data_IF_266663317524
#
_entry.id   IF_266663317524
#
_cell.length_a   1.000
_cell.length_b   1.000
_cell.length_c   1.000
_cell.angle_alpha   90.00
_cell.angle_beta   90.00
_cell.angle_gamma   90.00
#
_symmetry.space_group_name_H-M   'P 1'
#
loop_
_entity.id
_entity.type
_entity.pdbx_description
1 polymer ?
#
# COMPACT_ATOMS: atom_id res chain seq x y z
N UNK A 1 -87.73 -37.71 -27.06
CA UNK A 1 -86.84 -37.96 -28.30
C UNK A 1 -85.88 -37.85 -27.38
N UNK A 2 -84.69 -38.57 -26.07
CA UNK A 2 -83.57 -39.50 -26.60
C UNK A 2 -82.91 -38.87 -27.40
N UNK A 3 -81.51 -39.53 -27.31
CA UNK A 3 -80.48 -39.73 -26.45
C UNK A 3 -79.29 -39.18 -25.87
N UNK A 4 -78.28 -39.36 -24.85
CA UNK A 4 -77.39 -38.67 -24.47
C UNK A 4 -76.50 -40.27 -25.42
N UNK A 5 -74.93 -39.52 -25.68
CA UNK A 5 -74.47 -40.19 -26.18
C UNK A 5 -72.80 -40.23 -25.34
N UNK A 6 -72.02 -42.00 -25.65
CA UNK A 6 -70.92 -41.91 -24.38
C UNK A 6 -69.26 -42.23 -25.28
N UNK A 7 -68.68 -42.18 -24.95
CA UNK A 7 -67.06 -42.43 -25.12
C UNK A 7 -66.48 -43.17 -26.08
N UNK A 8 -65.35 -42.87 -26.29
CA UNK A 8 -64.28 -44.03 -26.30
C UNK A 8 -63.04 -42.82 -26.93
N UNK A 9 -61.88 -42.44 -25.92
CA UNK A 9 -61.10 -43.63 -24.78
C UNK A 9 -60.07 -44.13 -26.72
N UNK A 10 -58.50 -43.22 -26.80
CA UNK A 10 -57.57 -43.90 -27.44
C UNK A 10 -56.27 -44.33 -26.63
N UNK A 11 -55.88 -45.36 -26.81
CA UNK A 11 -54.44 -45.89 -26.26
C UNK A 11 -53.31 -45.86 -27.50
N UNK A 12 -52.40 -44.77 -27.45
CA UNK A 12 -51.00 -44.31 -28.05
C UNK A 12 -49.82 -45.47 -27.22
N UNK A 13 -49.24 -45.97 -27.85
CA UNK A 13 -48.34 -46.96 -27.73
C UNK A 13 -47.10 -46.50 -27.07
N UNK A 14 -46.18 -46.89 -26.05
CA UNK A 14 -45.04 -46.28 -25.15
C UNK A 14 -44.03 -47.33 -25.74
N UNK A 15 -43.10 -46.15 -26.50
CA UNK A 15 -42.06 -47.30 -26.84
C UNK A 15 -40.42 -46.71 -25.69
N UNK A 16 -40.05 -47.51 -25.18
CA UNK A 16 -38.79 -47.32 -24.17
C UNK A 16 -37.81 -46.97 -25.13
N UNK A 17 -37.00 -46.24 -24.28
CA UNK A 17 -35.92 -45.91 -25.13
C UNK A 17 -35.08 -46.17 -23.89
N UNK A 18 -33.91 -46.86 -23.51
CA UNK A 18 -33.00 -46.87 -22.43
C UNK A 18 -32.08 -45.55 -22.32
N UNK A 19 -32.26 -45.12 -21.54
CA UNK A 19 -30.73 -43.63 -21.31
C UNK A 19 -30.07 -44.45 -21.03
N UNK A 20 -28.78 -44.73 -21.30
CA UNK A 20 -27.14 -44.79 -21.05
C UNK A 20 -26.80 -43.67 -19.65
N UNK A 21 -26.45 -43.89 -18.85
CA UNK A 21 -25.87 -42.60 -18.38
C UNK A 21 -24.40 -43.03 -18.00
N UNK A 22 -24.04 -41.49 -19.20
CA UNK A 22 -22.59 -41.72 -18.77
C UNK A 22 -21.85 -41.02 -17.54
N UNK A 23 -21.23 -41.57 -16.75
CA UNK A 23 -20.91 -41.02 -15.57
C UNK A 23 -19.55 -40.44 -16.03
N UNK A 24 -19.77 -39.00 -15.90
CA UNK A 24 -18.30 -38.20 -16.31
C UNK A 24 -17.79 -38.52 -14.97
N UNK A 25 -16.78 -39.38 -14.79
CA UNK A 25 -15.75 -39.03 -13.46
C UNK A 25 -15.02 -38.06 -13.91
N UNK A 26 -15.70 -36.29 -13.32
CA UNK A 26 -15.03 -35.19 -13.32
C UNK A 26 -13.48 -35.97 -12.64
N UNK A 27 -12.48 -35.93 -13.75
CA UNK A 27 -10.87 -36.32 -13.08
C UNK A 27 -10.51 -34.50 -12.99
N UNK A 28 -10.26 -34.33 -11.55
CA UNK A 28 -10.34 -33.30 -10.94
C UNK A 28 -8.68 -33.34 -11.72
N UNK A 29 -8.40 -31.70 -12.13
CA UNK A 29 -6.73 -31.06 -12.34
C UNK A 29 -5.69 -31.56 -11.57
N UNK A 30 -4.88 -32.41 -11.72
CA UNK A 30 -3.42 -32.82 -11.11
C UNK A 30 -2.96 -31.16 -10.22
N UNK A 31 -2.85 -30.10 -10.84
CA UNK A 31 -2.53 -29.11 -10.30
C UNK A 31 -3.30 -28.22 -9.37
N UNK A 32 -4.71 -28.74 -9.18
CA UNK A 32 -5.45 -27.86 -7.71
C UNK A 32 -5.09 -29.19 -6.32
N UNK A 33 -4.91 -30.44 -6.78
CA UNK A 33 -3.75 -30.89 -5.17
C UNK A 33 -2.89 -30.20 -4.91
N UNK A 34 -1.76 -29.20 -5.44
CA UNK A 34 -0.61 -29.14 -5.11
C UNK A 34 -0.39 -28.27 -4.12
N UNK A 35 -1.56 -27.58 -3.41
CA UNK A 35 -1.74 -26.40 -2.40
C UNK A 35 -1.67 -26.70 -0.94
N UNK A 36 -2.64 -28.16 -0.77
CA UNK A 36 -3.02 -28.80 0.54
C UNK A 36 -2.09 -28.26 1.80
N UNK A 37 -0.77 -27.78 1.86
CA UNK A 37 0.19 -27.41 2.71
C UNK A 37 0.27 -25.59 2.05
N UNK A 38 -0.46 -24.92 2.73
CA UNK A 38 -0.22 -23.55 2.06
C UNK A 38 0.63 -23.07 3.50
N UNK A 39 1.59 -22.24 3.09
CA UNK A 39 2.49 -21.31 3.89
C UNK A 39 2.11 -20.06 4.08
N UNK A 40 1.86 -19.38 5.49
CA UNK A 40 0.94 -18.17 6.16
C UNK A 40 2.26 -17.66 6.76
N UNK A 41 2.11 -16.55 6.46
CA UNK A 41 2.86 -15.25 7.00
C UNK A 41 2.46 -15.29 8.42
N UNK A 42 2.99 -15.89 9.55
CA UNK A 42 2.61 -16.22 10.99
C UNK A 42 2.27 -14.23 11.39
N UNK A 43 1.29 -13.99 12.63
CA UNK A 43 0.43 -13.22 12.88
C UNK A 43 0.59 -11.97 12.47
N UNK A 44 -0.03 -12.23 11.01
CA UNK A 44 -0.83 -11.78 10.53
C UNK A 44 -2.45 -11.50 9.87
N UNK A 45 -3.15 -11.13 9.50
CA UNK A 45 -4.38 -10.69 9.19
C UNK A 45 -4.90 -10.33 7.92
N UNK A 46 -5.97 -10.26 7.49
CA UNK A 46 -6.47 -9.33 6.50
C UNK A 46 -7.90 -8.95 6.49
N UNK A 47 -8.26 -7.48 6.80
CA UNK A 47 -9.25 -6.63 6.92
C UNK A 47 -10.04 -6.18 5.75
N UNK A 48 -11.28 -6.69 4.99
CA UNK A 48 -11.60 -5.80 4.22
C UNK A 48 -12.24 -4.51 4.94
N UNK A 49 -11.57 -3.50 4.54
CA UNK A 49 -11.92 -2.17 4.96
C UNK A 49 -12.49 -1.01 3.84
N UNK A 50 -14.26 -1.05 4.03
CA UNK A 50 -14.92 -0.02 3.23
C UNK A 50 -15.04 1.63 3.91
N UNK A 51 -14.14 2.22 2.66
CA UNK A 51 -14.50 4.03 2.85
C UNK A 51 -15.50 4.11 2.37
N UNK A 52 -16.49 4.98 3.34
CA UNK A 52 -17.47 6.38 3.00
C UNK A 52 -16.90 7.26 2.18
N UNK A 53 -15.06 7.92 2.75
CA UNK A 53 -15.11 9.23 1.77
C UNK A 53 -15.03 8.75 0.37
N UNK A 54 -14.39 7.61 0.10
CA UNK A 54 -14.05 7.63 -1.49
C UNK A 54 -15.10 6.46 -2.27
N UNK A 55 -15.97 5.78 -1.62
CA UNK A 55 -16.97 5.00 -2.11
C UNK A 55 -15.79 3.55 -2.48
N UNK A 56 -14.68 3.13 -2.78
CA UNK A 56 -14.28 1.98 -2.92
C UNK A 56 -14.00 1.29 -1.14
N UNK A 57 -13.47 -0.31 -1.69
CA UNK A 57 -13.01 -1.17 -0.46
C UNK A 57 -11.05 -1.15 -0.87
N UNK A 58 -10.62 -0.78 0.47
CA UNK A 58 -9.47 -1.99 0.62
C UNK A 58 -8.92 -2.74 1.31
N UNK A 59 -8.31 -3.88 1.08
CA UNK A 59 -8.11 -5.23 1.96
C UNK A 59 -6.72 -4.32 3.18
N UNK A 60 -6.68 -4.67 4.31
CA UNK A 60 -5.77 -3.76 5.23
C UNK A 60 -5.24 -5.20 5.52
N UNK A 61 -3.44 -5.06 4.78
CA UNK A 61 -2.81 -6.19 5.48
C UNK A 61 -2.25 -6.08 7.08
N UNK A 62 -2.69 -6.81 8.00
CA UNK A 62 -1.92 -5.91 9.75
C UNK A 62 -1.12 -7.24 9.90
N UNK A 63 -0.06 -7.24 10.70
CA UNK A 63 0.86 -8.19 10.85
C UNK A 63 0.98 -7.39 12.59
N UNK A 64 0.79 -8.40 13.73
CA UNK A 64 1.20 -8.19 14.97
C UNK A 64 2.44 -8.80 15.15
N UNK A 65 2.89 -8.04 16.44
CA UNK A 65 3.98 -8.52 16.90
C UNK A 65 4.21 -10.02 17.62
N UNK A 66 5.17 -10.66 17.51
CA UNK A 66 5.26 -12.06 18.41
C UNK A 66 4.40 -12.04 19.52
N UNK A 67 4.82 -11.29 20.41
CA UNK A 67 4.73 -10.91 21.60
C UNK A 67 3.66 -10.06 22.15
N UNK A 68 2.04 -9.47 21.30
CA UNK A 68 1.52 -9.08 20.93
C UNK A 68 0.32 -9.46 22.15
N UNK A 69 -0.16 -10.55 21.57
CA UNK A 69 -0.92 -10.86 23.07
C UNK A 69 -0.70 -11.51 24.28
N UNK A 70 0.71 -11.65 24.54
CA UNK A 70 1.54 -12.02 25.63
C UNK A 70 1.67 -10.76 27.00
N UNK A 71 1.33 -9.39 26.17
CA UNK A 71 1.45 -8.07 26.52
C UNK A 71 0.91 -6.97 26.39
N UNK A 72 0.98 -5.87 27.35
CA UNK A 72 -0.13 -4.94 27.44
C UNK A 72 0.53 -3.29 26.86
N UNK A 73 1.91 -3.78 26.18
CA UNK A 73 2.61 -2.68 24.94
C UNK A 73 1.78 -2.01 24.19
N UNK A 74 1.88 -0.52 23.94
CA UNK A 74 1.41 -0.09 22.82
C UNK A 74 2.72 0.27 22.00
N UNK A 75 2.41 -0.51 20.63
CA UNK A 75 3.45 -0.32 19.27
C UNK A 75 3.52 0.79 18.52
N UNK A 76 4.60 1.07 17.44
CA UNK A 76 4.76 1.91 16.54
C UNK A 76 4.00 1.21 15.66
N UNK A 77 3.47 2.32 14.56
CA UNK A 77 2.95 2.13 13.85
C UNK A 77 3.68 1.77 12.42
N UNK A 78 3.68 0.98 11.10
CA UNK A 78 4.30 1.15 9.66
C UNK A 78 2.96 1.12 8.85
N UNK A 79 2.78 2.22 8.21
CA UNK A 79 1.26 2.47 7.61
C UNK A 79 2.15 1.68 5.73
N UNK A 80 1.95 1.06 5.46
CA UNK A 80 2.55 0.79 4.23
C UNK A 80 1.72 1.01 2.75
N UNK A 81 2.09 1.32 2.01
CA UNK A 81 1.34 1.60 0.36
C UNK A 81 1.83 0.71 -0.22
N UNK A 82 1.10 0.04 -1.24
CA UNK A 82 1.09 -1.22 -2.44
C UNK A 82 1.52 -2.40 -1.70
N UNK A 83 0.63 -2.84 -0.92
CA UNK A 83 0.78 -4.46 0.16
C UNK A 83 1.04 -5.23 -0.70
N UNK A 84 0.43 -5.60 -1.76
CA UNK A 84 0.25 -6.65 -2.55
C UNK A 84 1.29 -7.29 -2.69
N UNK A 85 2.44 -6.36 -3.06
CA UNK A 85 3.96 -6.68 -3.43
C UNK A 85 4.81 -6.13 -2.00
N UNK A 86 4.85 -5.37 -1.11
CA UNK A 86 5.37 -4.88 -0.19
C UNK A 86 4.97 -5.66 0.98
N UNK A 87 3.40 -5.46 1.49
CA UNK A 87 3.98 -6.29 2.87
C UNK A 87 4.80 -7.16 3.27
N UNK A 88 4.59 -8.36 2.32
CA UNK A 88 5.32 -9.64 2.97
C UNK A 88 6.88 -8.80 3.04
N UNK A 89 7.39 -8.45 1.88
CA UNK A 89 9.07 -7.85 2.22
C UNK A 89 9.20 -6.60 3.78
N UNK A 90 8.08 -6.18 3.63
CA UNK A 90 8.33 -5.14 5.04
C UNK A 90 8.28 -5.71 6.41
N UNK A 91 7.10 -7.04 6.51
CA UNK A 91 7.56 -8.10 7.63
C UNK A 91 8.15 -8.52 8.04
N UNK A 92 9.15 -9.17 6.76
CA UNK A 92 10.17 -9.83 7.36
C UNK A 92 11.39 -9.09 7.32
N UNK A 93 11.67 -7.94 6.29
CA UNK A 93 12.75 -7.22 7.14
C UNK A 93 12.16 -6.71 8.64
N UNK A 94 11.03 -6.12 8.73
CA UNK A 94 10.63 -5.14 9.97
C UNK A 94 11.18 -6.46 11.05
N UNK A 95 10.92 -8.00 11.47
CA UNK A 95 10.95 -8.82 12.47
C UNK A 95 12.27 -8.86 12.06
N UNK A 96 13.53 -9.37 11.21
CA UNK A 96 14.63 -9.76 11.02
C UNK A 96 15.70 -8.57 11.81
N UNK A 97 15.06 -7.26 12.08
CA UNK A 97 15.62 -6.18 12.22
C UNK A 97 15.67 -5.91 13.65
N UNK A 98 14.22 -6.20 14.55
CA UNK A 98 13.87 -5.86 15.73
C UNK A 98 14.17 -7.53 16.40
N UNK A 99 14.35 -8.51 16.27
CA UNK A 99 14.80 -9.50 16.66
C UNK A 99 16.40 -9.50 17.48
N UNK A 100 17.02 -8.83 16.35
CA UNK A 100 18.17 -8.25 16.89
C UNK A 100 18.50 -6.86 17.25
N UNK A 101 17.26 -6.42 18.16
CA UNK A 101 16.95 -5.41 18.48
C UNK A 101 17.40 -3.84 17.52
N UNK A 102 17.70 -3.72 16.28
CA UNK A 102 18.27 -2.42 15.35
C UNK A 102 17.18 -1.89 15.38
N UNK A 103 15.70 -2.08 15.77
CA UNK A 103 14.12 -1.24 15.51
C UNK A 103 13.34 -2.02 16.39
N UNK A 104 12.53 -1.47 16.76
CA UNK A 104 11.20 -1.89 17.84
C UNK A 104 10.46 -2.73 17.00
N UNK A 105 9.84 -3.41 17.74
CA UNK A 105 8.87 -4.57 16.99
C UNK A 105 7.45 -3.52 16.86
N UNK A 106 7.12 -3.57 16.10
CA UNK A 106 5.70 -2.40 15.06
C UNK A 106 4.96 -3.36 14.78
N UNK A 107 3.29 -2.21 14.42
CA UNK A 107 2.24 -2.99 13.92
C UNK A 107 2.78 -2.53 12.34
N UNK A 108 2.39 -3.65 11.32
CA UNK A 108 2.39 -3.28 9.97
C UNK A 108 0.89 -3.24 9.23
N UNK A 109 0.88 -2.25 8.91
CA UNK A 109 -0.65 -2.02 8.24
C UNK A 109 -0.51 -1.66 6.42
N UNK A 110 -0.57 -2.74 5.83
CA UNK A 110 -0.57 -2.49 4.10
C UNK A 110 -2.13 -2.36 3.96
N UNK A 111 -1.88 -1.11 3.23
CA UNK A 111 -3.27 -0.92 2.23
C UNK A 111 -3.01 -1.29 0.89
N UNK A 112 -3.81 -2.13 0.64
CA UNK A 112 -4.25 -2.94 -0.65
C UNK A 112 -5.65 -2.46 -1.22
N UNK A 113 -5.88 -3.00 -2.14
CA UNK A 113 -6.84 -2.79 -2.94
C UNK A 113 -8.01 -4.33 -2.54
N UNK A 114 -9.42 -3.71 -2.60
CA UNK A 114 -9.87 -4.76 -2.12
C UNK A 114 -10.09 -6.09 -3.46
N UNK A 115 -10.42 -5.57 -4.48
CA UNK A 115 -9.67 -6.04 -6.21
C UNK A 115 -8.78 -5.82 -6.79
N UNK A 116 -7.63 -6.74 -6.98
CA UNK A 116 -6.18 -6.88 -7.48
C UNK A 116 -6.34 -6.40 -8.92
N UNK A 117 -7.33 -6.72 -9.57
CA UNK A 117 -7.53 -6.26 -10.96
C UNK A 117 -7.66 -4.68 -11.46
N UNK A 118 -8.25 -4.19 -10.03
CA UNK A 118 -8.67 -2.69 -10.42
C UNK A 118 -6.96 -1.71 -9.14
N UNK A 119 -6.21 -2.69 -9.24
CA UNK A 119 -4.90 -1.94 -8.50
C UNK A 119 -4.33 -0.63 -9.54
N UNK A 120 -4.33 -0.87 -10.80
CA UNK A 120 -3.39 0.28 -11.45
C UNK A 120 -4.46 1.45 -11.50
N UNK A 121 -5.58 1.23 -11.37
CA UNK A 121 -6.92 2.47 -11.09
C UNK A 121 -6.75 2.88 -9.70
N UNK A 122 -6.88 2.41 -9.31
CA UNK A 122 -7.11 2.50 -7.71
C UNK A 122 -5.59 3.17 -7.32
N UNK A 123 -4.72 2.53 -7.60
CA UNK A 123 -3.48 3.37 -7.13
C UNK A 123 -3.07 4.88 -8.05
N UNK A 124 -3.73 4.55 -9.16
CA UNK A 124 -3.90 6.19 -9.92
C UNK A 124 -4.69 7.08 -9.28
N UNK A 125 -5.44 6.96 -9.06
CA UNK A 125 -6.74 7.66 -8.25
C UNK A 125 -5.84 8.22 -7.19
N UNK A 126 -5.51 6.96 -6.11
CA UNK A 126 -5.26 7.47 -4.66
C UNK A 126 -4.05 7.91 -4.40
N UNK A 127 -3.17 8.01 -5.14
CA UNK A 127 -1.54 8.31 -5.18
C UNK A 127 -1.59 9.80 -6.11
N UNK A 128 -2.30 10.51 -6.79
CA UNK A 128 -2.03 11.26 -7.52
C UNK A 128 -2.57 12.76 -7.17
N UNK A 129 -1.85 13.81 -7.09
CA UNK A 129 -2.13 15.07 -6.42
C UNK A 129 -3.51 15.68 -7.26
N UNK A 130 -3.34 15.56 -9.02
CA UNK A 130 -4.21 16.57 -9.71
C UNK A 130 -4.51 15.13 -10.68
N UNK A 131 -4.96 15.95 -11.80
CA UNK A 131 -5.92 15.48 -12.61
C UNK A 131 -4.41 15.32 -13.97
N UNK A 132 -4.30 14.11 -14.30
CA UNK A 132 -3.30 14.15 -16.04
C UNK A 132 -3.88 13.33 -16.32
N UNK A 133 -4.12 13.47 -17.98
CA UNK A 133 -5.06 12.59 -18.88
C UNK A 133 -3.85 11.48 -19.14
N UNK A 134 -2.38 11.61 -19.34
CA UNK A 134 -1.52 10.86 -19.83
C UNK A 134 -0.35 10.66 -18.91
N UNK A 135 0.31 9.69 -19.66
CA UNK A 135 1.60 9.14 -18.69
C UNK A 135 1.17 7.92 -17.78
N UNK A 136 1.97 7.48 -16.54
CA UNK A 136 1.98 6.48 -15.59
C UNK A 136 1.38 5.27 -15.94
N UNK A 137 0.56 4.48 -15.45
CA UNK A 137 0.11 3.28 -16.74
C UNK A 137 -0.67 3.33 -17.59
N UNK A 138 -0.91 4.66 -18.67
CA UNK A 138 -1.45 4.63 -19.72
C UNK A 138 -3.09 5.62 -19.59
N UNK A 139 -3.85 6.14 -21.12
CA UNK A 139 -4.70 7.32 -20.70
C UNK A 139 -6.02 6.52 -19.93
N UNK A 140 -6.04 5.05 -19.72
CA UNK A 140 -7.15 4.66 -19.66
C UNK A 140 -7.11 4.74 -18.13
N UNK A 141 -6.56 4.43 -16.97
CA UNK A 141 -6.57 4.52 -15.98
C UNK A 141 -5.64 6.15 -15.38
N UNK A 142 -5.26 7.05 -16.02
CA UNK A 142 -5.02 8.31 -15.50
C UNK A 142 -6.28 8.89 -15.85
N UNK A 143 -6.88 8.68 -16.38
CA UNK A 143 -8.38 9.02 -16.34
C UNK A 143 -9.07 9.49 -14.91
N UNK A 144 -8.22 8.56 -13.63
CA UNK A 144 -8.89 8.19 -12.80
C UNK A 144 -8.45 9.24 -11.76
N UNK A 145 -7.12 9.76 -12.22
CA UNK A 145 -6.06 10.92 -11.00
C UNK A 145 -6.59 11.77 -10.64
N UNK A 146 -5.95 11.83 -9.52
CA UNK A 146 -6.29 13.45 -8.77
C UNK A 146 -7.21 12.76 -7.61
N UNK A 147 -6.91 11.58 -6.92
CA UNK A 147 -7.98 11.42 -5.98
C UNK A 147 -6.89 11.81 -4.46
N UNK A 148 -5.44 11.91 -4.41
CA UNK A 148 -4.54 11.95 -3.55
C UNK A 148 -5.38 12.27 -2.09
N UNK A 149 -6.02 14.00 -1.90
CA UNK A 149 -7.03 14.18 -0.82
C UNK A 149 -7.97 13.23 -0.39
N UNK A 150 -8.90 12.69 -0.98
CA UNK A 150 -10.07 11.72 -0.57
C UNK A 150 -9.24 10.74 0.01
N UNK A 151 -8.10 10.22 -0.44
CA UNK A 151 -7.15 9.00 0.32
C UNK A 151 -6.52 9.61 1.49
N UNK A 152 -5.94 10.65 1.35
CA UNK A 152 -5.73 11.13 2.91
C UNK A 152 -6.77 11.38 3.71
N UNK A 153 -7.51 11.57 3.26
CA UNK A 153 -8.96 11.77 4.20
C UNK A 153 -9.48 10.29 4.63
N UNK A 154 -9.29 9.50 3.71
CA UNK A 154 -9.65 8.06 4.31
C UNK A 154 -9.01 7.77 5.19
N UNK A 155 -7.23 7.95 5.02
CA UNK A 155 -6.30 7.36 5.93
C UNK A 155 -6.49 8.29 7.66
N UNK A 156 -7.12 9.32 7.51
CA UNK A 156 -6.86 10.44 8.53
C UNK A 156 -7.62 10.23 9.30
N UNK A 157 -9.38 10.41 8.90
CA UNK A 157 -10.74 9.82 9.10
C UNK A 157 -11.23 8.74 9.16
N UNK A 158 -10.62 7.93 8.68
CA UNK A 158 -11.24 6.16 8.64
C UNK A 158 -10.61 5.05 9.29
N UNK A 159 -9.27 5.16 8.34
CA UNK A 159 -8.14 4.26 8.68
C UNK A 159 -7.12 4.34 9.82
N UNK A 160 -6.51 5.32 10.64
CA UNK A 160 -5.88 5.44 12.03
C UNK A 160 -6.58 5.62 12.95
N UNK A 161 -8.00 6.31 12.92
CA UNK A 161 -8.74 5.92 13.82
C UNK A 161 -9.36 4.56 14.38
N UNK A 162 -10.10 4.03 13.37
CA UNK A 162 -10.17 2.44 13.62
C UNK A 162 -8.52 1.54 14.05
N UNK A 163 -7.76 1.73 13.59
CA UNK A 163 -6.51 1.25 14.15
C UNK A 163 -6.00 1.85 15.96
N UNK A 164 -6.65 2.77 16.27
CA UNK A 164 -6.25 2.86 17.50
C UNK A 164 -7.31 2.85 18.44
N UNK A 165 -8.78 2.62 17.78
CA UNK A 165 -9.63 1.99 19.06
C UNK A 165 -9.28 -0.02 18.89
N UNK A 166 -8.97 -0.38 17.74
CA UNK A 166 -9.08 -1.87 17.93
C UNK A 166 -7.51 -2.45 17.72
N UNK A 167 -6.51 -1.33 17.96
CA UNK A 167 -4.93 -1.91 17.97
C UNK A 167 -4.46 -1.24 19.18
N UNK A 168 -3.70 -1.83 20.12
CA UNK A 168 -2.39 -1.18 21.07
C UNK A 168 -1.47 -0.40 20.64
N UNK A 169 -1.63 0.84 19.42
CA UNK A 169 -0.76 1.50 18.88
C UNK A 169 -0.17 2.49 19.94
N UNK A 170 1.04 3.05 19.52
CA UNK A 170 1.36 4.47 20.12
C UNK A 170 1.27 5.53 19.21
N UNK A 171 2.19 6.73 19.50
CA UNK A 171 1.91 8.06 18.84
C UNK A 171 3.04 7.81 17.75
N UNK A 172 4.27 6.68 17.56
CA UNK A 172 4.75 6.58 16.78
C UNK A 172 4.31 5.94 15.30
N UNK A 173 4.29 6.67 14.07
CA UNK A 173 3.57 6.31 13.12
C UNK A 173 4.57 6.41 11.56
N UNK A 174 5.01 5.15 10.82
CA UNK A 174 5.77 5.73 9.98
C UNK A 174 4.82 5.16 8.50
N UNK A 175 5.44 6.03 7.51
CA UNK A 175 4.78 6.38 6.29
C UNK A 175 5.66 5.39 5.47
N UNK A 176 5.77 4.28 4.56
CA UNK A 176 6.30 3.95 3.34
C UNK A 176 5.55 4.11 2.45
N UNK A 177 5.66 4.12 1.08
CA UNK A 177 5.34 4.72 -0.02
C UNK A 177 6.89 4.41 -0.89
N UNK A 178 6.48 3.75 -2.36
CA UNK A 178 7.32 3.55 -3.20
C UNK A 178 6.46 4.17 -4.97
N UNK A 179 7.80 5.08 -5.38
CA UNK A 179 6.61 5.66 -6.68
C UNK A 179 5.36 6.18 -6.72
N UNK A 180 4.63 6.05 -7.24
CA UNK A 180 3.36 6.99 -7.36
C UNK A 180 3.15 6.83 -5.61
N UNK A 181 3.57 5.63 -4.69
CA UNK A 181 3.34 6.13 -3.40
C UNK A 181 4.14 6.68 -2.54
N UNK A 182 5.39 6.80 -3.47
CA UNK A 182 6.33 7.86 -2.40
C UNK A 182 6.03 9.78 -2.84
N UNK A 183 5.34 9.47 -4.55
CA UNK A 183 4.48 10.88 -4.83
C UNK A 183 3.85 11.36 -3.43
N UNK A 184 2.76 10.37 -3.23
CA UNK A 184 1.67 11.00 -2.04
C UNK A 184 2.40 10.84 -0.96
N UNK A 185 3.31 10.03 -0.74
CA UNK A 185 4.27 10.83 0.80
C UNK A 185 5.09 12.03 0.76
N UNK A 186 5.06 12.41 -0.43
CA UNK A 186 5.54 14.08 -0.62
C UNK A 186 4.95 14.83 -0.18
N UNK A 187 3.32 14.08 -1.28
CA UNK A 187 2.57 15.13 -0.97
C UNK A 187 1.64 15.36 0.26
N UNK A 188 1.94 14.13 1.31
CA UNK A 188 1.25 14.34 2.66
C UNK A 188 2.31 15.33 3.49
N UNK A 189 3.57 15.21 3.59
CA UNK A 189 4.86 15.71 4.25
C UNK A 189 4.54 17.38 3.78
N UNK A 190 3.95 17.66 2.67
CA UNK A 190 4.04 19.04 1.39
C UNK A 190 2.17 20.08 2.62
N UNK A 191 1.39 19.02 2.43
CA UNK A 191 0.09 19.44 2.40
C UNK A 191 -0.60 19.23 3.91
N UNK A 192 -0.19 17.91 4.23
CA UNK A 192 -0.40 17.20 5.68
C UNK A 192 0.22 16.96 6.46
N UNK A 193 1.07 17.60 6.91
CA UNK A 193 2.78 16.79 8.12
C UNK A 193 2.90 16.53 9.03
N UNK A 194 1.23 16.45 9.69
CA UNK A 194 1.11 15.97 11.35
C UNK A 194 0.37 14.85 11.53
N UNK A 195 0.16 14.02 10.08
CA UNK A 195 -0.40 12.78 9.71
C UNK A 195 0.59 11.96 10.33
N UNK A 196 2.22 12.14 10.23
CA UNK A 196 3.05 10.77 10.04
C UNK A 196 4.02 11.56 10.80
N UNK A 197 4.92 11.16 11.85
CA UNK A 197 6.38 11.43 12.04
C UNK A 197 7.38 10.64 11.83
N UNK A 198 6.95 9.66 11.04
CA UNK A 198 8.43 9.29 10.21
C UNK A 198 7.92 8.70 8.89
N UNK A 199 8.65 8.78 7.51
CA UNK A 199 8.64 8.57 6.28
C UNK A 199 9.45 8.13 5.50
N UNK A 200 9.75 6.88 5.12
CA UNK A 200 10.38 6.15 3.95
C UNK A 200 9.75 6.82 2.74
N UNK A 201 10.54 7.57 2.16
CA UNK A 201 10.02 7.75 0.98
C UNK A 201 10.97 7.89 -0.35
N UNK A 202 10.42 6.69 -1.03
CA UNK A 202 11.60 5.42 -2.26
C UNK A 202 10.91 6.19 -3.43
N UNK A 203 12.27 6.07 -4.27
CA UNK A 203 11.96 6.92 -5.57
C UNK A 203 10.32 7.81 -6.10
N UNK A 204 10.27 8.84 -5.41
CA UNK A 204 8.78 9.32 -5.46
C UNK A 204 8.64 9.70 -7.11
N UNK A 205 7.84 9.58 -7.99
CA UNK A 205 7.49 10.07 -8.70
C UNK A 205 7.24 11.79 -9.08
N UNK A 206 8.37 12.43 -8.48
CA UNK A 206 8.34 13.77 -8.63
C UNK A 206 7.88 14.69 -9.59
N UNK A 207 8.11 14.06 -11.23
CA UNK A 207 7.98 14.45 -12.43
C UNK A 207 6.34 14.46 -12.44
N UNK A 208 5.37 14.16 -11.89
CA UNK A 208 4.23 13.60 -12.30
C UNK A 208 3.35 15.76 -12.02
N UNK A 209 2.78 15.85 -13.25
CA UNK A 209 2.00 17.07 -13.36
C UNK A 209 3.19 18.10 -13.17
N UNK A 210 4.03 18.10 -14.39
CA UNK A 210 5.11 18.98 -14.13
C UNK A 210 5.74 19.71 -12.87
N UNK A 211 6.54 18.61 -11.86
CA UNK A 211 6.33 18.70 -10.99
C UNK A 211 5.81 19.61 -9.75
N UNK A 212 4.18 19.23 -9.88
CA UNK A 212 3.42 19.78 -9.21
C UNK A 212 3.87 20.18 -7.52
N UNK A 213 4.08 19.04 -7.30
CA UNK A 213 4.29 18.83 -5.86
C UNK A 213 5.45 19.42 -4.92
N UNK A 214 6.80 18.69 -6.14
CA UNK A 214 7.90 19.81 -5.75
C UNK A 214 7.95 21.43 -5.96
N UNK A 215 7.04 21.38 -6.98
CA UNK A 215 7.05 23.19 -6.84
C UNK A 215 5.99 23.93 -5.92
N UNK A 216 4.91 23.02 -5.38
CA UNK A 216 3.82 22.99 -3.91
C UNK A 216 5.31 23.43 -2.81
N UNK A 217 6.18 22.31 -2.44
CA UNK A 217 7.71 22.14 -1.53
C UNK A 217 8.12 23.82 -1.87
N UNK A 218 8.43 24.26 -2.88
CA UNK A 218 9.29 25.55 -3.27
C UNK A 218 8.71 26.76 -2.66
N UNK A 219 7.29 26.81 -2.65
CA UNK A 219 6.37 27.91 -2.27
C UNK A 219 6.21 27.54 -0.99
N UNK A 220 6.36 26.58 -0.36
CA UNK A 220 6.06 26.53 1.04
C UNK A 220 7.22 27.65 2.11
N UNK A 221 6.24 28.37 3.09
CA UNK A 221 7.44 29.31 3.38
C UNK A 221 7.83 29.00 4.79
N UNK A 222 8.12 27.81 5.04
CA UNK A 222 8.22 26.96 6.07
C UNK A 222 8.15 25.77 6.40
N UNK A 223 8.96 24.72 7.02
CA UNK A 223 8.55 23.22 7.52
C UNK A 223 8.34 23.18 8.69
N UNK A 224 7.80 23.82 9.96
CA UNK A 224 7.54 23.66 11.39
C UNK A 224 6.32 22.83 11.58
N UNK A 225 6.83 21.70 12.78
CA UNK A 225 5.89 20.84 12.47
C UNK A 225 5.96 20.85 13.96
N UNK A 226 4.79 20.26 14.66
CA UNK A 226 4.40 20.35 15.88
C UNK A 226 5.20 18.95 16.49
N UNK A 227 5.23 17.97 16.33
CA UNK A 227 6.05 16.59 16.30
C UNK A 227 7.28 16.25 15.32
N UNK A 228 8.22 15.72 16.42
CA UNK A 228 9.46 15.53 15.86
C UNK A 228 9.03 14.64 14.52
N UNK A 229 9.58 15.04 13.42
CA UNK A 229 9.35 14.28 12.08
C UNK A 229 10.71 13.70 11.43
N UNK A 230 10.77 13.01 11.45
CA UNK A 230 12.05 12.26 10.04
C UNK A 230 11.31 11.57 8.80
N UNK A 231 12.49 12.40 7.86
CA UNK A 231 12.19 11.92 6.37
C UNK A 231 13.10 11.40 6.11
N UNK A 232 13.11 10.03 5.35
CA UNK A 232 14.28 9.24 5.09
C UNK A 232 13.78 8.84 2.95
N UNK A 233 14.29 9.82 2.12
CA UNK A 233 14.71 9.74 1.26
C UNK A 233 15.60 9.13 0.42
N UNK A 234 14.98 8.25 -0.72
CA UNK A 234 15.97 6.66 -0.85
C UNK A 234 15.61 6.79 -2.30
N UNK A 235 16.48 6.62 -3.08
CA UNK A 235 16.61 6.40 -4.51
C UNK A 235 17.70 5.47 -5.06
N UNK A 236 17.31 4.95 -6.04
CA UNK A 236 18.32 4.17 -6.92
C UNK A 236 19.47 5.36 -7.53
N UNK A 237 20.78 4.42 -8.26
CA UNK A 237 21.90 5.72 -8.48
C UNK A 237 21.60 5.41 -10.21
N UNK A 238 20.58 4.34 -10.64
CA UNK A 238 20.38 4.37 -12.40
C UNK A 238 18.81 4.95 -12.28
N UNK A 239 18.03 5.51 -11.77
CA UNK A 239 16.96 6.58 -11.82
C UNK A 239 16.71 7.34 -12.76
N UNK A 240 17.92 8.19 -13.13
CA UNK A 240 17.19 9.46 -14.22
C UNK A 240 17.45 8.05 -15.41
N UNK A 241 16.75 8.78 -15.89
CA UNK A 241 16.36 7.63 -17.47
C UNK A 241 15.59 9.11 -18.50
N UNK A 242 15.97 9.18 -19.68
CA UNK A 242 15.33 10.31 -20.85
C UNK A 242 15.16 11.23 -19.86
N UNK A 243 13.96 11.91 -19.89
CA UNK A 243 12.96 12.70 -19.64
C UNK A 243 12.91 12.71 -18.27
N UNK A 244 13.05 11.99 -17.49
CA UNK A 244 12.74 11.06 -16.04
C UNK A 244 14.28 11.90 -15.33
N UNK A 245 14.28 13.03 -14.80
CA UNK A 245 15.78 13.33 -13.79
C UNK A 245 15.21 12.74 -12.50
N UNK A 246 15.06 11.48 -12.37
CA UNK A 246 14.07 11.31 -10.78
C UNK A 246 15.37 11.41 -9.35
N UNK A 247 16.50 11.56 -9.95
CA UNK A 247 17.80 11.17 -8.97
C UNK A 247 17.71 12.97 -8.71
N UNK A 248 18.02 14.19 -9.19
CA UNK A 248 17.83 15.58 -9.76
C UNK A 248 16.44 16.19 -8.98
N UNK A 249 15.71 15.95 -9.17
CA UNK A 249 14.15 15.68 -8.55
C UNK A 249 14.60 15.58 -7.10
N UNK A 250 14.86 14.59 -6.59
CA UNK A 250 14.75 14.12 -5.14
C UNK A 250 15.49 14.55 -4.51
N UNK A 251 16.98 15.14 -5.13
CA UNK A 251 17.90 16.30 -4.42
C UNK A 251 17.64 17.14 -4.64
N UNK A 252 16.85 18.01 -5.30
CA UNK A 252 16.37 19.44 -5.50
C UNK A 252 15.32 19.45 -4.41
N UNK A 253 14.35 18.40 -3.88
CA UNK A 253 13.16 18.58 -3.28
C UNK A 253 13.73 18.51 -1.58
N UNK A 254 14.81 17.48 -1.06
CA UNK A 254 15.85 17.67 -0.23
C UNK A 254 16.18 18.70 0.20
N UNK A 255 16.65 19.65 -0.46
CA UNK A 255 17.38 20.80 -0.49
C UNK A 255 16.43 21.95 -0.53
N UNK A 256 15.90 21.72 -0.82
CA UNK A 256 14.24 22.61 -0.72
C UNK A 256 13.56 22.69 0.41
N UNK A 257 13.56 21.59 1.38
CA UNK A 257 12.95 21.31 2.49
C UNK A 257 14.25 22.16 3.28
N UNK A 258 15.64 21.75 3.33
CA UNK A 258 16.60 22.29 4.04
C UNK A 258 16.88 23.36 4.18
N UNK A 259 16.31 24.21 3.22
CA UNK A 259 17.12 25.56 2.90
C UNK A 259 16.13 26.55 3.31
N UNK A 260 15.05 25.65 3.83
CA UNK A 260 13.51 27.00 4.19
C UNK A 260 13.92 26.80 6.01
N UNK A 261 12.91 27.35 6.65
CA UNK A 261 12.84 27.29 7.98
C UNK A 261 11.93 26.17 8.49
N UNK A 262 12.65 25.57 9.49
CA UNK A 262 12.27 24.14 9.95
C UNK A 262 12.09 24.44 11.37
N UNK A 263 11.57 23.49 12.18
CA UNK A 263 11.25 23.07 13.37
C UNK A 263 10.84 21.60 13.42
N UNK A 264 11.55 20.78 14.22
CA UNK A 264 10.61 19.28 14.70
C UNK A 264 10.66 18.33 13.65
N UNK A 265 12.10 18.74 12.33
CA UNK A 265 11.87 17.95 10.83
C UNK A 265 13.76 17.75 10.62
N UNK A 266 13.71 16.77 10.96
CA UNK A 266 14.64 16.10 9.75
C UNK A 266 14.56 15.52 8.76
N UNK A 267 15.71 15.22 7.82
CA UNK A 267 15.79 14.77 6.77
C UNK A 267 16.75 13.64 6.68
N UNK A 268 16.89 12.67 5.90
CA UNK A 268 18.43 12.04 5.17
C UNK A 268 17.82 11.57 4.08
N UNK A 269 18.75 11.64 2.79
CA UNK A 269 18.97 11.60 1.72
C UNK A 269 20.55 10.34 1.34
N UNK A 270 19.76 9.56 1.22
CA UNK A 270 20.62 8.01 0.60
C UNK A 270 20.19 7.42 -0.80
N UNK A 271 21.27 7.96 -1.82
CA UNK A 271 21.24 6.68 -2.91
C UNK A 271 21.78 5.59 -2.79
N UNK A 272 21.10 4.29 -3.21
CA UNK A 272 21.57 3.00 -3.13
C UNK A 272 22.33 2.71 -4.83
N UNK A 273 23.55 1.93 -4.67
CA UNK A 273 24.48 1.91 -5.58
C UNK A 273 23.76 0.54 -6.42
N UNK A 274 23.98 0.68 -8.08
CA UNK A 274 23.73 -0.30 -9.37
C UNK A 274 21.89 -0.84 -8.24
N UNK A 275 21.12 0.17 -8.04
CA UNK A 275 19.81 0.10 -8.16
C UNK A 275 19.29 1.04 -8.71
N UNK A 276 17.75 0.57 -9.81
CA UNK A 276 16.98 1.09 -10.29
C UNK A 276 15.51 1.25 -10.03
N UNK A 277 14.72 1.93 -10.45
CA UNK A 277 13.07 2.06 -10.04
C UNK A 277 12.50 0.92 -9.15
N UNK A 278 13.15 -0.80 -10.57
CA UNK A 278 11.60 -1.51 -10.03
C UNK A 278 12.61 -2.32 -8.81
N UNK A 279 14.50 -2.10 -8.84
CA UNK A 279 14.79 -3.10 -7.66
C UNK A 279 15.39 -2.59 -6.57
N UNK A 280 15.36 -1.25 -6.23
CA UNK A 280 15.25 -0.28 -5.45
C UNK A 280 14.69 -0.13 -4.17
N UNK A 281 13.36 -0.99 -3.92
CA UNK A 281 12.60 -0.59 -2.88
C UNK A 281 12.97 -1.85 -1.37
N UNK A 282 13.27 -3.25 -1.70
CA UNK A 282 13.86 -3.89 -0.69
C UNK A 282 14.81 -3.30 0.29
N UNK A 283 15.96 -2.95 -0.97
CA UNK A 283 17.39 -2.11 0.30
C UNK A 283 16.88 -0.78 0.44
N UNK A 284 15.62 0.02 -0.31
CA UNK A 284 15.49 0.92 0.27
C UNK A 284 14.48 0.67 1.80
N UNK A 285 13.50 -0.37 1.80
CA UNK A 285 12.62 -0.32 2.86
C UNK A 285 13.54 -0.94 4.64
N UNK A 286 14.75 -1.50 3.93
CA UNK A 286 15.55 -1.93 4.88
C UNK A 286 16.54 -0.49 5.96
N UNK A 287 16.80 0.01 4.75
CA UNK A 287 17.32 1.42 5.18
C UNK A 287 16.83 2.51 6.00
N UNK A 288 15.38 2.53 4.99
CA UNK A 288 14.82 3.53 5.82
C UNK A 288 14.10 3.19 7.25
N UNK A 289 13.63 1.68 7.41
CA UNK A 289 13.61 0.80 9.21
C UNK A 289 14.68 1.72 9.97
N UNK A 290 15.92 1.36 9.31
CA UNK A 290 16.85 1.48 10.36
C UNK A 290 17.15 3.24 10.86
N UNK A 291 17.09 4.08 9.37
CA UNK A 291 17.42 4.92 9.41
C UNK A 291 16.05 6.10 10.81
N UNK A 292 14.66 5.51 10.48
CA UNK A 292 13.45 5.96 11.35
C UNK A 292 13.81 5.50 12.52
N UNK A 293 14.51 5.00 12.77
CA UNK A 293 14.49 4.21 14.37
C UNK A 293 15.62 4.96 15.21
N UNK A 294 14.80 5.34 16.35
CA UNK A 294 15.86 6.54 17.51
C UNK A 294 16.83 5.80 18.08
N UNK A 295 16.76 4.39 17.64
CA UNK A 295 17.80 3.30 18.38
C UNK A 295 18.99 3.27 17.42
N UNK A 296 19.38 3.37 16.36
CA UNK A 296 20.15 3.31 15.38
C UNK A 296 21.31 4.73 15.54
N UNK A 297 20.72 5.41 16.17
CA UNK A 297 21.82 6.35 16.22
C UNK A 297 22.68 5.73 17.60
N UNK A 298 22.32 5.11 18.47
CA UNK A 298 23.07 5.08 19.54
C UNK A 298 24.04 3.82 19.49
N UNK A 299 23.26 2.99 18.54
CA UNK A 299 24.73 1.86 17.96
C UNK A 299 25.73 2.04 17.25
N UNK A 300 25.97 2.97 16.55
CA UNK A 300 27.28 3.81 15.31
C UNK A 300 28.46 4.37 16.65
N UNK A 301 28.54 3.52 18.38
CA UNK A 301 29.73 3.73 18.76
C UNK A 301 29.70 2.02 19.22
#
# INVERSE_FOLDING_TARGET
MKKMFTLFILISSLSLMAAASISTKIQSNPLEEKYTNTFSLHHTLTKEFPSKINGIKYNLYISLPKEYDSNKKDYPTIYLLDADYSFALAKQISEHLSDRNRINDSIIVGIAYANPNEYKKNRTRDYTPSYVGSGGYGAEYQKYSGGAESFYRFIHSELIPYLHQTYRVNKTATFVGHSYGGLFGVYLLVHHPGIFNRYIIVSPSLWYDNHLVLKAAQKKQNFNLEENTRVCFIIGDQENKGDYQMIDDLKLLNETIMSKPHRNLSTAFNVLNNMDHDTVFPGALSLGLLESSSDFKKNRL
#
